data_IF_730984809279
#
_entry.id   IF_730984809279
#
_cell.length_a   1.000
_cell.length_b   1.000
_cell.length_c   1.000
_cell.angle_alpha   90.00
_cell.angle_beta   90.00
_cell.angle_gamma   90.00
#
_symmetry.space_group_name_H-M   'P 1'
#
loop_
_entity.id
_entity.type
_entity.pdbx_description
1 polymer ?
#
# COMPACT_ATOMS: atom_id res chain seq x y z
N UNK A 1 0.32 -19.33 17.36
CA UNK A 1 -0.78 -18.74 16.08
C UNK A 1 0.64 -18.86 14.85
N UNK A 2 0.31 -20.12 13.94
CA UNK A 2 1.31 -20.35 13.22
C UNK A 2 0.76 -20.93 12.13
N UNK A 3 0.79 -19.15 11.37
CA UNK A 3 0.44 -19.38 10.28
C UNK A 3 1.50 -19.39 8.79
N UNK A 4 2.19 -20.46 8.73
CA UNK A 4 3.11 -21.05 8.40
C UNK A 4 2.02 -21.52 7.16
N UNK A 5 1.63 -21.18 6.22
CA UNK A 5 0.80 -21.81 5.18
C UNK A 5 1.37 -23.16 5.00
N UNK A 6 1.36 -24.52 5.39
CA UNK A 6 2.17 -25.26 5.20
C UNK A 6 1.99 -25.82 3.36
N UNK A 7 3.97 -26.02 2.70
CA UNK A 7 3.93 -26.59 1.48
C UNK A 7 2.67 -27.05 0.78
N UNK A 8 2.60 -28.43 1.74
CA UNK A 8 1.48 -29.40 1.41
C UNK A 8 -0.05 -29.41 1.10
N UNK A 9 -0.19 -27.98 2.07
CA UNK A 9 -1.83 -27.62 1.55
C UNK A 9 -1.59 -26.58 0.55
N UNK A 10 -0.54 -25.48 0.25
CA UNK A 10 -0.81 -24.89 -1.19
C UNK A 10 -0.51 -25.73 -2.39
N UNK A 11 -0.09 -27.44 -2.16
CA UNK A 11 0.10 -28.11 -3.29
C UNK A 11 -0.64 -28.96 -3.53
N UNK A 12 -1.38 -29.19 -2.56
CA UNK A 12 -3.12 -29.59 -2.68
C UNK A 12 -4.07 -28.52 -3.10
N UNK A 13 -3.79 -27.59 -2.97
CA UNK A 13 -4.67 -26.36 -3.56
C UNK A 13 -4.36 -25.97 -5.04
N UNK A 14 -3.04 -26.31 -5.70
CA UNK A 14 -2.50 -25.66 -7.02
C UNK A 14 -2.95 -26.88 -7.75
N UNK A 15 -2.99 -28.15 -7.03
CA UNK A 15 -3.22 -29.43 -7.94
C UNK A 15 -4.95 -29.09 -8.85
N UNK A 16 -6.01 -28.81 -9.16
CA UNK A 16 -6.56 -28.95 -9.59
C UNK A 16 -6.60 -27.56 -11.05
N UNK A 17 -5.80 -26.89 -11.12
CA UNK A 17 -5.65 -25.55 -11.62
C UNK A 17 -3.69 -25.80 -12.52
N UNK A 18 -3.94 -26.55 -13.48
CA UNK A 18 -2.99 -26.79 -14.20
C UNK A 18 -1.62 -26.20 -14.24
N UNK A 19 -2.25 -24.83 -14.74
CA UNK A 19 -1.21 -23.36 -14.88
C UNK A 19 -0.63 -23.23 -13.75
N UNK A 20 -1.39 -23.21 -12.57
CA UNK A 20 -0.98 -22.52 -10.77
C UNK A 20 -0.18 -23.93 -10.78
N UNK A 21 -0.13 -24.96 -10.72
CA UNK A 21 0.64 -25.87 -10.95
C UNK A 21 1.94 -25.99 -10.90
N UNK A 22 2.29 -25.65 -12.56
CA UNK A 22 3.66 -25.43 -13.08
C UNK A 22 4.08 -24.29 -13.01
N UNK A 23 3.73 -23.17 -12.06
CA UNK A 23 4.25 -22.06 -12.01
C UNK A 23 5.56 -21.76 -10.84
N UNK A 24 6.04 -21.11 -11.68
CA UNK A 24 8.14 -21.21 -10.72
C UNK A 24 7.11 -20.83 -9.47
N UNK A 25 8.28 -20.84 -8.50
CA UNK A 25 8.36 -20.50 -7.10
C UNK A 25 8.49 -19.00 -7.48
N UNK A 26 9.40 -18.33 -8.16
CA UNK A 26 9.78 -16.58 -8.02
C UNK A 26 8.34 -16.12 -8.93
N UNK A 27 8.20 -16.76 -9.99
CA UNK A 27 6.84 -15.60 -10.20
C UNK A 27 5.59 -15.88 -8.64
N UNK A 28 5.44 -17.16 -8.68
CA UNK A 28 4.39 -16.94 -6.97
C UNK A 28 4.70 -16.08 -5.91
N UNK A 29 6.20 -16.05 -5.62
CA UNK A 29 6.62 -14.83 -4.66
C UNK A 29 6.51 -13.35 -5.12
N UNK A 30 6.76 -13.36 -6.54
CA UNK A 30 6.38 -11.91 -7.08
C UNK A 30 4.91 -11.52 -6.91
N UNK A 31 4.58 -12.37 -7.06
CA UNK A 31 3.07 -12.31 -6.80
C UNK A 31 2.44 -11.98 -5.45
N UNK A 32 2.67 -12.39 -4.75
CA UNK A 32 2.46 -12.04 -2.97
C UNK A 32 3.68 -11.03 -2.70
N UNK A 33 4.76 -10.69 -3.56
CA UNK A 33 5.00 -9.26 -3.37
C UNK A 33 4.42 -7.73 -3.98
N UNK A 34 3.32 -8.10 -5.18
CA UNK A 34 3.44 -7.08 -5.70
C UNK A 34 1.70 -7.16 -5.33
N UNK A 35 1.23 -8.02 -5.17
CA UNK A 35 -0.18 -8.46 -3.97
C UNK A 35 -0.08 -7.17 -2.78
N UNK A 36 0.90 -7.93 -2.08
CA UNK A 36 1.51 -7.21 -0.67
C UNK A 36 1.84 -5.65 -0.84
N UNK A 37 2.51 -5.15 -1.60
CA UNK A 37 2.17 -3.75 -2.10
C UNK A 37 1.03 -2.78 -2.67
N UNK A 38 -0.11 -3.84 -2.79
CA UNK A 38 -1.12 -3.39 -3.31
C UNK A 38 -2.37 -3.26 -1.92
N UNK A 39 -2.47 -3.70 -0.60
CA UNK A 39 -3.20 -4.22 0.09
C UNK A 39 -3.88 -2.73 0.68
N UNK A 40 -3.57 -1.38 0.59
CA UNK A 40 -4.33 -0.52 0.81
C UNK A 40 -5.25 -0.34 -0.40
N UNK A 41 -4.96 -0.26 -1.50
CA UNK A 41 -5.78 -0.08 -2.91
C UNK A 41 -6.74 -1.49 -2.67
N UNK A 42 -6.22 -2.51 -2.44
CA UNK A 42 -7.47 -3.64 -2.28
C UNK A 42 -8.18 -2.96 -1.31
N UNK A 43 -8.05 -2.64 -0.08
CA UNK A 43 -8.59 -2.17 0.94
C UNK A 43 -10.10 -1.24 0.89
N UNK A 44 -8.97 -0.32 0.04
CA UNK A 44 -10.04 0.80 -0.09
C UNK A 44 -11.22 0.70 -0.89
N UNK A 45 -11.26 -0.39 -1.90
CA UNK A 45 -12.16 -0.54 -2.77
C UNK A 45 -13.46 -2.10 -2.05
N UNK A 46 -13.13 -1.85 -0.84
CA UNK A 46 -13.78 -3.14 -0.25
C UNK A 46 -14.74 -1.95 1.13
N UNK A 47 -15.71 -3.14 1.33
CA UNK A 47 -17.05 -2.80 2.25
C UNK A 47 -16.47 -1.83 3.49
N UNK A 48 -16.78 -1.10 3.58
CA UNK A 48 -16.25 -0.72 5.41
C UNK A 48 -16.52 -1.12 6.48
N UNK A 49 -17.29 -2.22 6.20
CA UNK A 49 -17.35 -3.23 7.13
C UNK A 49 -16.72 -4.54 7.27
N UNK A 50 -15.74 -4.41 6.08
CA UNK A 50 -14.76 -5.79 6.29
C UNK A 50 -13.47 -5.24 7.29
N UNK A 51 -12.75 -5.99 8.08
CA UNK A 51 -12.39 -5.57 9.03
C UNK A 51 -11.10 -5.56 8.39
N UNK A 52 -9.77 -4.16 9.23
CA UNK A 52 -8.68 -4.05 8.47
C UNK A 52 -7.50 -5.34 7.99
N UNK A 53 -7.54 -6.10 9.19
CA UNK A 53 -6.57 -7.01 9.62
C UNK A 53 -7.39 -8.05 9.13
N UNK A 54 -7.87 -8.17 8.34
CA UNK A 54 -8.47 -9.82 7.43
C UNK A 54 -8.21 -9.24 6.30
N UNK A 55 -7.67 -10.51 5.46
CA UNK A 55 -7.64 -10.26 4.35
C UNK A 55 -9.30 -10.52 3.18
N UNK A 56 -9.35 -9.81 2.38
CA UNK A 56 -10.65 -9.68 1.58
C UNK A 56 -10.72 -10.72 0.88
N UNK A 57 -12.33 -11.54 1.02
CA UNK A 57 -12.53 -12.36 -0.07
C UNK A 57 -12.17 -12.12 -1.34
N UNK A 58 -11.93 -11.16 -2.13
CA UNK A 58 -12.47 -10.78 -3.50
C UNK A 58 -11.19 -9.70 -3.70
N UNK A 59 -10.63 -9.85 -4.72
CA UNK A 59 -9.74 -8.75 -5.60
C UNK A 59 -10.94 -8.24 -5.96
N UNK A 60 -10.27 -6.32 -5.84
CA UNK A 60 -11.16 -5.58 -7.09
C UNK A 60 -10.97 -5.95 -8.38
N UNK A 61 -11.75 -5.52 -9.43
CA UNK A 61 -11.73 -5.73 -10.87
C UNK A 61 -10.55 -5.36 -11.26
N UNK A 62 -10.15 -3.93 -10.80
CA UNK A 62 -8.77 -3.12 -11.47
C UNK A 62 -7.15 -3.94 -10.94
N UNK A 63 -7.64 -4.76 -9.63
CA UNK A 63 -6.20 -5.09 -9.32
C UNK A 63 -6.29 -6.72 -10.23
N UNK A 64 -7.50 -6.95 -10.24
CA UNK A 64 -7.75 -8.73 -10.58
C UNK A 64 -7.32 -8.81 -12.23
N UNK A 65 -7.11 -7.08 -12.49
CA UNK A 65 -6.82 -7.43 -14.40
C UNK A 65 -5.24 -6.81 -14.09
N UNK A 66 -4.44 -5.94 -13.01
CA UNK A 66 -3.38 -5.31 -13.75
C UNK A 66 -3.04 -6.83 -12.83
N UNK A 67 -2.89 -7.60 -12.27
CA UNK A 67 -2.35 -9.15 -11.79
C UNK A 67 -2.36 -10.36 -12.90
N UNK A 68 -3.77 -10.18 -13.45
CA UNK A 68 -3.60 -10.53 -14.85
C UNK A 68 -2.37 -10.41 -16.01
N UNK A 69 -2.66 -9.03 -16.04
CA UNK A 69 -1.44 -8.88 -17.24
C UNK A 69 -0.30 -9.05 -16.79
N UNK A 70 0.07 -8.54 -15.31
CA UNK A 70 1.68 -9.06 -14.65
C UNK A 70 2.05 -9.69 -14.96
N UNK A 71 1.16 -11.39 -14.67
CA UNK A 71 1.90 -12.86 -14.46
C UNK A 71 1.17 -13.59 -15.94
N UNK A 72 0.30 -12.75 -16.92
CA UNK A 72 0.19 -13.66 -17.80
C UNK A 72 -0.81 -14.48 -17.51
N UNK A 73 -1.84 -14.53 -16.83
CA UNK A 73 -2.61 -15.57 -16.00
C UNK A 73 -3.96 -15.25 -16.32
N UNK A 74 -5.31 -16.04 -16.32
CA UNK A 74 -6.23 -15.55 -16.28
C UNK A 74 -6.89 -14.96 -15.28
N UNK A 75 -8.45 -14.59 -15.35
CA UNK A 75 -8.65 -14.13 -14.02
C UNK A 75 -9.28 -14.92 -13.11
N UNK A 76 -9.81 -16.29 -13.51
CA UNK A 76 -9.94 -17.37 -12.80
C UNK A 76 -8.46 -17.68 -12.00
N UNK A 77 -7.42 -17.85 -12.95
CA UNK A 77 -6.30 -18.19 -12.54
C UNK A 77 -6.05 -17.58 -11.09
N UNK A 78 -6.00 -15.99 -11.31
CA UNK A 78 -5.94 -15.04 -10.43
C UNK A 78 -6.37 -15.40 -9.41
N UNK A 79 -7.49 -15.21 -9.14
CA UNK A 79 -8.58 -15.24 -8.35
C UNK A 79 -8.44 -16.98 -7.53
N UNK A 80 -8.22 -17.65 -8.37
CA UNK A 80 -7.96 -19.02 -7.68
C UNK A 80 -6.26 -18.86 -6.66
N UNK A 81 -5.64 -18.23 -7.10
CA UNK A 81 -4.20 -17.93 -6.07
C UNK A 81 -4.71 -17.18 -5.44
N UNK A 82 -5.21 -15.71 -5.40
CA UNK A 82 -6.01 -15.10 -4.40
C UNK A 82 -6.31 -15.80 -3.33
N UNK A 83 -7.26 -16.80 -3.50
CA UNK A 83 -7.86 -17.48 -2.05
C UNK A 83 -6.74 -18.41 -1.63
N UNK A 84 -5.48 -18.87 -2.30
CA UNK A 84 -4.21 -19.67 -1.55
C UNK A 84 -3.92 -18.57 -1.00
N UNK A 85 -3.34 -17.61 -1.63
CA UNK A 85 -2.22 -16.61 -0.78
C UNK A 85 -2.62 -15.56 -0.06
N UNK A 86 -4.14 -15.03 0.32
CA UNK A 86 -4.33 -13.60 0.47
C UNK A 86 -3.89 -13.48 1.91
N UNK A 87 -3.82 -14.44 2.83
CA UNK A 87 -3.28 -14.55 4.19
C UNK A 87 -2.22 -14.28 3.90
N UNK A 88 -1.37 -15.20 3.26
CA UNK A 88 0.51 -14.84 3.18
C UNK A 88 0.40 -13.34 2.88
N UNK A 89 -0.24 -12.81 1.93
CA UNK A 89 0.26 -11.91 1.41
C UNK A 89 -0.36 -10.67 2.54
N UNK A 90 -1.39 -10.64 3.54
CA UNK A 90 -2.22 -9.97 4.49
C UNK A 90 -0.87 -9.78 5.37
N UNK A 91 0.04 -11.11 5.75
CA UNK A 91 0.82 -10.80 7.15
C UNK A 91 2.26 -10.72 6.57
N UNK A 92 2.84 -10.26 5.34
CA UNK A 92 3.86 -10.18 5.10
C UNK A 92 3.89 -8.13 5.31
N UNK A 93 4.99 -7.98 5.93
CA UNK A 93 5.56 -6.79 6.26
C UNK A 93 6.23 -6.18 4.75
N UNK A 94 5.50 -5.18 3.92
CA UNK A 94 6.47 -4.70 2.81
C UNK A 94 7.76 -3.95 3.22
N UNK A 95 8.59 -4.38 3.00
CA UNK A 95 10.19 -4.62 2.67
C UNK A 95 10.50 -3.25 1.81
N UNK A 96 11.79 -2.57 1.77
CA UNK A 96 12.21 -1.66 0.83
C UNK A 96 12.72 -2.30 -0.48
N UNK A 97 13.16 -3.43 -0.15
CA UNK A 97 14.16 -4.29 -1.21
C UNK A 97 12.51 -5.04 -1.87
N UNK A 98 11.59 -5.32 -1.85
CA UNK A 98 10.44 -6.10 -2.21
C UNK A 98 10.12 -4.94 -3.45
N UNK A 99 10.36 -4.18 -3.13
CA UNK A 99 9.54 -2.94 -4.40
C UNK A 99 10.84 -3.02 -5.80
N UNK A 100 11.66 -3.29 -5.12
CA UNK A 100 12.49 -3.36 -6.74
C UNK A 100 12.51 -4.64 -7.47
N UNK A 101 11.44 -5.55 -6.79
CA UNK A 101 11.24 -6.86 -7.38
C UNK A 101 10.12 -6.64 -8.41
N UNK A 102 9.19 -5.67 -7.99
CA UNK A 102 8.11 -5.69 -8.38
C UNK A 102 7.74 -4.25 -9.34
N UNK A 103 9.21 -3.30 -8.97
CA UNK A 103 8.86 -2.15 -10.21
C UNK A 103 8.72 -2.14 -11.48
N UNK A 104 9.11 -3.03 -12.29
CA UNK A 104 9.16 -3.01 -13.71
C UNK A 104 7.77 -3.30 -14.05
N UNK A 105 7.11 -4.41 -13.32
CA UNK A 105 5.83 -4.67 -13.81
C UNK A 105 4.78 -3.47 -13.54
N UNK A 106 4.71 -2.92 -12.31
CA UNK A 106 4.26 -1.57 -11.94
C UNK A 106 4.41 -0.05 -12.88
N UNK A 107 5.83 -0.54 -13.55
CA UNK A 107 5.84 1.06 -14.41
C UNK A 107 5.35 0.42 -16.08
N UNK A 108 5.35 -1.06 -16.31
CA UNK A 108 4.56 -1.16 -17.61
C UNK A 108 3.24 -1.65 -17.45
N UNK A 109 2.25 -2.01 -16.57
CA UNK A 109 0.90 -2.24 -16.45
C UNK A 109 0.22 -1.51 -15.34
N UNK A 110 1.13 -0.94 -14.06
CA UNK A 110 0.30 0.06 -13.19
C UNK A 110 -0.10 1.75 -13.64
N UNK A 111 0.62 2.59 -14.53
CA UNK A 111 0.08 3.45 -14.96
C UNK A 111 -0.81 3.63 -15.61
N UNK A 112 -1.41 3.25 -16.63
CA UNK A 112 -2.73 3.41 -17.22
C UNK A 112 -3.89 3.03 -16.54
N UNK A 113 -3.74 2.35 -15.47
CA UNK A 113 -4.59 1.95 -14.34
C UNK A 113 -4.83 2.52 -13.05
N UNK A 114 -4.03 3.43 -13.04
CA UNK A 114 -3.96 4.63 -11.74
C UNK A 114 -3.28 3.82 -10.66
N UNK A 115 -2.23 2.77 -10.68
CA UNK A 115 -1.83 2.14 -10.24
C UNK A 115 -0.17 1.82 -9.86
N UNK A 116 0.41 2.47 -8.91
CA UNK A 116 1.34 3.18 -8.70
C UNK A 116 2.11 2.34 -7.79
N UNK A 117 3.68 1.70 -7.74
CA UNK A 117 4.05 0.75 -6.60
C UNK A 117 4.20 1.71 -5.08
N UNK A 118 4.25 3.21 -5.52
CA UNK A 118 3.86 3.60 -4.10
C UNK A 118 2.94 4.64 -4.17
N UNK A 119 1.86 4.58 -3.04
CA UNK A 119 0.89 5.44 -2.55
C UNK A 119 1.08 5.76 -1.13
N UNK A 120 1.10 7.07 -1.08
CA UNK A 120 0.58 7.72 0.44
C UNK A 120 -0.42 7.96 1.12
N UNK A 121 -0.63 6.60 1.62
CA UNK A 121 -1.75 6.97 2.86
C UNK A 121 -1.64 6.96 3.94
N UNK A 122 -2.93 7.57 4.42
CA UNK A 122 -2.63 7.85 6.01
C UNK A 122 -2.18 6.44 6.74
N UNK A 123 -1.32 6.87 7.70
CA UNK A 123 -0.94 5.51 8.31
C UNK A 123 -2.25 4.40 9.67
N UNK A 124 -3.26 5.41 9.43
CA UNK A 124 -4.53 4.66 10.01
C UNK A 124 -5.70 4.54 8.78
N UNK A 125 -6.37 3.13 8.93
CA UNK A 125 -7.40 3.03 8.08
C UNK A 125 -8.33 3.23 8.95
N UNK A 126 -8.55 3.63 10.11
CA UNK A 126 -9.64 3.57 10.60
C UNK A 126 -9.31 4.89 11.76
N UNK A 127 -10.76 5.65 12.12
CA UNK A 127 -10.74 6.44 13.10
C UNK A 127 -10.04 6.57 14.36
N UNK A 128 -9.44 7.68 14.57
CA UNK A 128 -8.30 7.72 15.54
C UNK A 128 -9.20 8.67 16.52
N UNK A 129 -9.83 9.50 15.71
CA UNK A 129 -10.75 11.03 17.12
C UNK A 129 -11.18 10.23 18.31
N UNK A 130 -10.87 10.56 19.39
CA UNK A 130 -11.36 10.08 20.47
C UNK A 130 -12.93 10.61 20.42
N UNK A 131 -13.09 11.31 19.92
CA UNK A 131 -14.58 12.10 20.07
C UNK A 131 -15.34 11.28 19.19
N UNK A 132 -15.13 10.47 18.36
CA UNK A 132 -16.03 9.96 17.67
C UNK A 132 -16.62 8.36 18.48
N UNK A 133 -17.85 7.90 18.07
CA UNK A 133 -18.15 6.86 18.62
C UNK A 133 -17.83 6.06 18.26
N UNK A 134 -17.70 4.58 19.07
CA UNK A 134 -16.27 3.83 18.90
C UNK A 134 -16.77 2.83 17.92
N UNK A 135 -18.48 2.34 17.69
CA UNK A 135 -18.43 1.65 16.48
C UNK A 135 -18.24 2.15 15.29
N UNK A 136 -17.94 3.11 14.80
CA UNK A 136 -17.48 4.07 13.82
C UNK A 136 -15.23 4.02 13.80
N UNK A 137 -14.98 3.76 14.95
CA UNK A 137 -13.38 3.68 15.02
C UNK A 137 -12.71 2.73 15.00
N UNK A 138 -13.58 1.34 14.40
CA UNK A 138 -13.18 0.15 14.08
C UNK A 138 -13.13 -0.22 12.52
N UNK A 139 -14.35 0.77 12.11
CA UNK A 139 -14.82 0.94 11.07
C UNK A 139 -13.78 1.29 9.80
N UNK A 140 -13.39 1.29 8.25
CA UNK A 140 -12.64 1.04 7.68
C UNK A 140 -13.02 3.40 6.73
N UNK A 141 -12.00 3.60 7.12
CA UNK A 141 -12.09 5.11 6.65
C UNK A 141 -12.58 5.07 5.10
N UNK A 142 -13.17 6.06 4.73
CA UNK A 142 -13.72 5.93 3.33
C UNK A 142 -12.56 7.12 2.54
N UNK A 143 -12.34 6.92 0.79
CA UNK A 143 -11.58 7.98 0.57
C UNK A 143 -12.58 8.77 0.11
N UNK A 144 -11.64 10.09 0.06
CA UNK A 144 -12.21 11.87 -0.17
C UNK A 144 -12.31 11.90 -0.86
N UNK A 145 -10.26 11.53 -1.12
CA UNK A 145 -9.77 12.70 -2.65
C UNK A 145 -8.59 11.56 -3.02
N UNK A 146 -8.20 11.53 -4.57
CA UNK A 146 -6.93 11.08 -4.56
C UNK A 146 -6.25 12.33 -4.90
N UNK A 147 -5.02 12.54 -4.91
CA UNK A 147 -4.03 14.10 -5.41
C UNK A 147 -2.62 13.40 -5.93
N UNK A 148 -2.26 13.47 -7.07
CA UNK A 148 -1.31 13.63 -8.13
C UNK A 148 0.07 14.24 -7.33
N UNK A 149 0.97 13.73 -6.79
CA UNK A 149 2.24 14.64 -6.18
C UNK A 149 3.27 13.73 -6.61
N UNK A 150 4.68 14.48 -5.72
CA UNK A 150 6.05 14.40 -6.14
C UNK A 150 6.83 14.34 -5.23
N UNK A 151 6.91 12.74 -5.21
CA UNK A 151 8.08 12.49 -3.60
C UNK A 151 9.57 12.49 -4.50
N UNK A 152 10.19 13.69 -3.64
CA UNK A 152 11.83 13.52 -3.66
C UNK A 152 12.66 12.08 -2.44
N UNK A 153 13.05 11.50 -3.44
CA UNK A 153 13.78 10.13 -2.75
C UNK A 153 15.02 10.08 -2.86
N UNK A 154 15.71 9.60 -2.13
CA UNK A 154 17.45 9.27 -1.88
C UNK A 154 17.78 8.86 -3.21
N UNK A 155 17.57 7.32 -3.16
CA UNK A 155 17.90 6.79 -3.75
C UNK A 155 17.62 6.47 -5.66
N UNK A 156 16.19 7.66 -5.62
CA UNK A 156 15.84 7.14 -7.20
C UNK A 156 15.35 8.60 -7.66
N UNK A 157 14.95 9.71 -7.05
CA UNK A 157 15.03 11.11 -7.35
C UNK A 157 13.42 11.58 -7.04
N UNK A 158 13.03 11.99 -8.06
CA UNK A 158 11.97 12.43 -7.86
C UNK A 158 10.76 11.43 -8.75
N UNK A 159 9.77 10.91 -7.96
CA UNK A 159 8.94 9.84 -8.09
C UNK A 159 7.44 10.23 -8.47
N UNK A 160 6.60 10.41 -9.58
CA UNK A 160 5.26 10.63 -9.30
C UNK A 160 4.61 9.32 -8.95
N UNK A 161 3.40 9.64 -7.64
CA UNK A 161 2.76 8.56 -7.05
C UNK A 161 1.63 9.85 -6.73
N UNK A 162 0.49 8.56 -5.82
CA UNK A 162 -0.53 9.21 -5.31
C UNK A 162 -0.86 9.43 -3.94
N UNK A 163 -1.28 10.81 -3.40
CA UNK A 163 -1.51 11.01 -2.00
C UNK A 163 -3.10 10.34 -1.77
N UNK A 164 -3.33 9.48 -1.02
CA UNK A 164 -4.91 9.39 -0.52
C UNK A 164 -5.03 10.05 0.42
N UNK A 165 -6.23 10.66 0.26
CA UNK A 165 -7.16 11.27 1.77
C UNK A 165 -7.97 10.29 2.01
N UNK A 166 -8.38 10.07 3.43
CA UNK A 166 -9.11 9.17 3.82
C UNK A 166 -9.92 10.00 4.91
N UNK A 167 -11.67 9.83 5.26
CA UNK A 167 -12.05 10.58 6.19
C UNK A 167 -13.13 10.01 6.92
N UNK A 168 -13.45 10.02 8.02
CA UNK A 168 -14.53 9.11 8.98
C UNK A 168 -15.84 9.67 8.30
N UNK A 169 -16.62 8.72 8.28
CA UNK A 169 -18.05 9.05 7.73
C UNK A 169 -19.38 9.66 8.37
N UNK A 170 -18.35 9.35 10.03
CA UNK A 170 -19.37 10.38 10.96
C UNK A 170 -19.03 11.11 11.92
N UNK A 171 -17.64 10.94 12.40
CA UNK A 171 -17.01 12.59 13.08
C UNK A 171 -16.31 13.71 11.44
N UNK A 172 -16.15 13.66 10.41
CA UNK A 172 -15.34 14.32 9.06
C UNK A 172 -14.30 14.33 9.50
N UNK A 173 -13.66 13.99 10.46
CA UNK A 173 -12.22 13.54 10.49
C UNK A 173 -11.41 13.41 9.12
N UNK A 174 -10.65 14.37 8.46
CA UNK A 174 -10.29 13.77 7.02
C UNK A 174 -8.20 13.80 7.27
N UNK A 175 -7.74 12.35 7.02
CA UNK A 175 -6.66 12.11 7.10
C UNK A 175 -6.11 12.04 6.29
N UNK A 176 -4.53 12.29 6.02
CA UNK A 176 -3.63 12.84 5.51
C UNK A 176 -2.36 12.16 5.81
N UNK A 177 -1.12 11.96 5.07
CA UNK A 177 -0.26 11.00 5.35
C UNK A 177 0.43 11.42 6.62
N UNK A 178 0.57 12.53 6.76
CA UNK A 178 1.41 13.24 8.09
C UNK A 178 0.68 13.92 8.74
N UNK A 179 -0.52 14.17 8.98
CA UNK A 179 -1.46 15.18 10.02
C UNK A 179 -2.95 14.98 9.37
N UNK A 180 -4.08 14.94 10.57
CA UNK A 180 -5.39 14.74 9.90
C UNK A 180 -6.05 16.44 10.25
N UNK A 181 -7.03 16.21 9.84
CA UNK A 181 -8.11 17.90 9.66
C UNK A 181 -8.98 17.15 10.33
N UNK A 182 -9.70 18.35 11.30
CA UNK A 182 -11.29 18.42 11.87
C UNK A 182 -11.53 19.41 12.07
N UNK A 183 -12.48 19.67 11.32
CA UNK A 183 -13.40 21.60 11.23
C UNK A 183 -11.78 22.08 10.30
N UNK A 184 -11.34 23.17 11.50
CA UNK A 184 -10.66 24.04 11.07
C UNK A 184 -8.96 23.36 12.31
N UNK A 185 -8.88 22.45 12.40
CA UNK A 185 -7.85 22.16 13.63
C UNK A 185 -6.94 21.26 12.52
N UNK A 186 -5.44 21.19 12.39
CA UNK A 186 -4.97 20.42 11.94
C UNK A 186 -3.94 19.83 13.20
N UNK A 187 -3.97 18.47 13.42
CA UNK A 187 -3.24 17.48 13.92
C UNK A 187 -2.41 16.61 13.60
N UNK A 188 -1.25 17.09 13.75
CA UNK A 188 0.13 16.11 13.11
C UNK A 188 0.27 14.53 13.70
N UNK A 189 0.50 13.90 13.47
CA UNK A 189 1.09 12.30 13.58
C UNK A 189 1.98 12.37 14.64
N UNK A 190 2.22 11.60 15.55
CA UNK A 190 3.62 11.37 16.32
C UNK A 190 4.80 10.76 15.45
N UNK A 191 5.87 11.12 15.80
CA UNK A 191 7.01 10.85 15.14
C UNK A 191 7.58 11.22 14.12
N UNK A 192 8.72 11.33 13.09
CA UNK A 192 8.89 11.40 12.14
C UNK A 192 8.29 10.52 11.34
N UNK A 193 7.52 10.83 10.18
CA UNK A 193 6.60 10.45 8.87
C UNK A 193 7.97 9.78 7.23
N UNK A 194 7.89 8.52 7.19
CA UNK A 194 9.19 8.00 5.73
C UNK A 194 8.76 9.10 5.15
N UNK A 195 8.00 9.71 4.55
CA UNK A 195 7.64 10.70 3.47
C UNK A 195 6.87 11.96 4.36
N UNK A 196 7.76 12.81 4.11
CA UNK A 196 7.41 14.52 4.74
C UNK A 196 6.90 15.26 3.61
N UNK A 197 5.20 16.00 4.07
CA UNK A 197 4.94 17.39 3.07
C UNK A 197 5.91 18.15 3.27
N UNK A 198 6.38 18.60 2.12
CA UNK A 198 6.94 20.16 1.98
C UNK A 198 6.63 20.97 1.04
N UNK A 199 5.43 20.52 0.14
CA UNK A 199 4.50 21.79 -0.22
C UNK A 199 3.07 20.49 -0.66
N UNK A 200 2.04 21.57 -1.30
CA UNK A 200 0.83 20.96 -1.65
C UNK A 200 1.02 19.53 -2.12
N UNK A 201 2.03 19.60 -3.18
CA UNK A 201 1.73 18.44 -3.91
C UNK A 201 3.37 17.51 -3.94
N UNK A 202 4.07 17.85 -2.69
CA UNK A 202 5.78 17.76 -2.73
C UNK A 202 5.67 17.25 -1.30
N UNK A 203 6.67 15.88 -1.71
CA UNK A 203 7.04 15.50 -0.42
C UNK A 203 8.40 14.89 -0.45
N UNK A 204 8.94 14.69 0.40
CA UNK A 204 10.23 14.15 0.65
C UNK A 204 10.51 13.41 1.50
N UNK A 205 11.16 12.49 1.16
CA UNK A 205 11.46 11.03 2.34
C UNK A 205 12.96 11.60 2.97
N UNK A 206 12.24 10.94 4.29
CA UNK A 206 13.04 11.21 5.73
C UNK A 206 14.53 11.08 5.39
N UNK A 207 15.45 10.01 4.46
CA UNK A 207 16.79 9.95 4.58
C UNK A 207 17.00 10.75 3.54
N UNK A 208 16.34 11.64 2.30
CA UNK A 208 16.24 13.03 1.54
C UNK A 208 17.11 14.37 2.56
N UNK A 209 15.80 14.23 3.71
CA UNK A 209 15.80 15.35 4.59
C UNK A 209 16.92 15.08 5.13
N UNK A 210 17.56 14.18 5.71
CA UNK A 210 18.85 13.68 6.68
C UNK A 210 19.93 14.18 6.11
N UNK A 211 20.30 13.64 4.81
CA UNK A 211 20.96 14.14 4.05
C UNK A 211 21.32 15.63 3.55
N UNK A 212 20.24 16.06 3.37
CA UNK A 212 20.46 17.79 3.35
C UNK A 212 20.58 18.67 4.68
N UNK A 213 19.94 17.98 5.60
CA UNK A 213 20.83 19.00 7.05
C UNK A 213 22.16 18.40 6.81
N UNK A 214 22.73 17.44 6.92
CA UNK A 214 24.22 16.82 6.79
C UNK A 214 24.97 17.35 5.90
N UNK A 215 24.59 17.96 4.70
CA UNK A 215 25.47 19.06 3.94
C UNK A 215 25.35 20.47 4.10
N UNK A 216 24.33 20.41 4.65
CA UNK A 216 24.19 21.92 5.03
C UNK A 216 25.29 22.51 6.38
N UNK A 217 24.97 20.99 7.51
CA UNK A 217 25.92 21.69 8.89
C UNK A 217 27.24 21.37 8.33
N UNK A 218 28.00 20.57 7.37
CA UNK A 218 29.16 20.80 6.65
C UNK A 218 29.84 21.22 5.48
N UNK A 219 28.84 22.24 4.83
CA UNK A 219 29.11 22.78 4.09
C UNK A 219 30.01 23.98 4.53
N UNK A 220 30.01 24.57 5.74
CA UNK A 220 30.74 25.41 6.43
C UNK A 220 32.27 25.05 7.29
N UNK A 221 32.61 23.49 7.14
CA UNK A 221 33.56 23.31 8.22
C UNK A 221 35.43 23.78 7.90
N UNK A 222 35.93 24.48 9.19
CA UNK A 222 36.79 25.24 9.18
C UNK A 222 38.12 24.73 8.31
N UNK A 223 38.22 25.68 6.93
CA UNK A 223 39.60 25.19 5.91
C UNK A 223 40.81 25.20 6.90
#
# INVERSE_FOLDING_TARGET
>A
MDSNISLGTLFAALQPHPNLFSMPLNVLTCFICCASLLKDDILQLQSYKVPINVAPTFLPSTITSFLTDCFDLSSEDVDSLWNMVKEAVWMQLSMESEKAMCTGLFQQYGTHRGITLLTLYPPFKACQNPSCPMDYRSQLLEKEESCHVVIFTYGDGAQPVWSIHLKCRHCHTNYHNNFSVNGLTRTYYGGVPQYIQVGEHQFAEEKLILHWIDLMLNAYGPF
#
